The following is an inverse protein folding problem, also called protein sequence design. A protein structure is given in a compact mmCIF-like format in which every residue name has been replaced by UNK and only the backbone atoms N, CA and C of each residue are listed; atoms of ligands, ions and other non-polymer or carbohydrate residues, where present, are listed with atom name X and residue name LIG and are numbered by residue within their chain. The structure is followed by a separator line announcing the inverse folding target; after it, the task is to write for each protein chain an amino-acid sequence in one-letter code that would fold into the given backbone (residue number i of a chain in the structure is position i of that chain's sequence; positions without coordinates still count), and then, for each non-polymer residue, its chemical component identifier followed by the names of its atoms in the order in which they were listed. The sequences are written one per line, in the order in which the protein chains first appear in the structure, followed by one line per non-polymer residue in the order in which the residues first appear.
data_IF_193678465435
#
_entry.id   IF_193678465435
#
_cell.length_a   1.000
_cell.length_b   1.000
_cell.length_c   1.000
_cell.angle_alpha   90.00
_cell.angle_beta   90.00
_cell.angle_gamma   90.00
#
_symmetry.space_group_name_H-M   'P 1'
#
loop_
_entity.id
_entity.type
_entity.pdbx_description
1 polymer ?
#
# COMPACT_ATOMS: atom_id res chain seq x y z
N UNK A 1 31.09 -3.44 5.48
CA UNK A 1 30.91 -3.22 3.84
C UNK A 1 29.63 -4.74 3.45
N UNK A 2 29.83 -5.68 4.80
CA UNK A 2 28.34 -6.88 4.05
C UNK A 2 27.33 -6.23 4.05
N UNK A 3 27.12 -5.16 5.70
CA UNK A 3 26.21 -4.95 6.07
C UNK A 3 24.93 -3.31 5.12
N UNK A 4 26.45 -2.79 4.46
CA UNK A 4 26.21 -1.22 3.87
C UNK A 4 25.45 -1.81 2.25
N UNK A 5 25.55 -3.07 1.68
CA UNK A 5 25.18 -3.79 0.84
C UNK A 5 24.21 -3.69 0.66
N UNK A 6 23.96 -4.73 1.57
CA UNK A 6 21.88 -5.07 2.18
C UNK A 6 20.94 -3.73 2.79
N UNK A 7 21.61 -2.45 3.07
CA UNK A 7 21.41 -1.57 3.71
C UNK A 7 20.54 -0.90 2.22
N UNK A 8 21.61 -0.51 1.75
CA UNK A 8 21.56 0.37 0.47
C UNK A 8 20.20 -0.72 -0.64
N UNK A 9 20.23 -2.35 -0.71
CA UNK A 9 19.27 -2.49 -1.67
C UNK A 9 18.20 -2.89 -0.59
N UNK A 10 17.78 -2.35 0.63
CA UNK A 10 16.36 -2.34 1.43
C UNK A 10 15.96 -0.64 0.98
N UNK A 11 17.08 0.39 1.04
CA UNK A 11 16.45 1.81 0.28
C UNK A 11 15.63 1.71 -0.79
N UNK A 12 16.46 0.89 -1.94
CA UNK A 12 15.74 1.22 -3.00
C UNK A 12 14.80 0.45 -3.01
N UNK A 13 14.46 -0.76 -2.73
CA UNK A 13 13.10 -0.92 -2.71
C UNK A 13 12.38 0.10 -2.15
N UNK A 14 12.53 0.16 -0.60
CA UNK A 14 11.58 1.25 -0.67
C UNK A 14 11.10 2.65 -0.92
N UNK A 15 12.17 2.51 -2.06
CA UNK A 15 12.32 4.41 -2.68
C UNK A 15 10.90 3.56 -4.17
N UNK A 16 11.36 2.60 -4.22
CA UNK A 16 10.64 1.77 -5.47
C UNK A 16 8.82 1.55 -5.06
N UNK A 17 8.78 1.27 -3.64
CA UNK A 17 7.41 0.92 -3.08
C UNK A 17 6.51 2.53 -3.32
N UNK A 18 7.54 3.50 -2.39
CA UNK A 18 6.83 4.76 -2.42
C UNK A 18 6.85 5.39 -4.48
N UNK A 19 7.67 4.88 -5.33
CA UNK A 19 7.42 5.65 -6.50
C UNK A 19 6.37 4.85 -6.60
N UNK A 20 5.98 3.36 -6.40
CA UNK A 20 4.52 2.74 -6.99
C UNK A 20 3.41 3.27 -6.52
N UNK A 21 3.53 3.62 -5.36
CA UNK A 21 2.20 4.53 -4.05
C UNK A 21 2.29 5.23 -5.17
N UNK A 22 3.43 6.46 -5.00
CA UNK A 22 3.14 8.35 -5.74
C UNK A 22 1.72 7.93 -7.00
N UNK A 23 2.55 6.77 -7.58
CA UNK A 23 1.61 7.15 -9.15
C UNK A 23 -0.08 6.25 -8.96
N UNK A 24 0.09 5.27 -8.16
CA UNK A 24 -1.38 5.09 -8.09
C UNK A 24 -2.13 5.79 -6.67
N UNK A 25 -1.71 7.04 -6.30
CA UNK A 25 -2.16 7.82 -5.28
C UNK A 25 -2.21 9.02 -6.31
N UNK A 26 -2.15 8.97 -7.41
CA UNK A 26 -2.71 10.18 -8.05
C UNK A 26 -3.40 10.22 -8.98
N UNK A 27 -4.12 8.84 -8.96
CA UNK A 27 -5.60 8.28 -9.51
C UNK A 27 -6.60 8.98 -8.46
N UNK A 28 -6.02 8.75 -7.46
CA UNK A 28 -7.37 9.46 -6.09
C UNK A 28 -7.37 10.59 -5.88
N UNK A 29 -8.34 11.61 -5.69
CA UNK A 29 -8.49 12.59 -5.67
C UNK A 29 -8.84 13.18 -4.12
N UNK A 30 -8.91 11.86 -3.57
CA UNK A 30 -8.81 12.10 -1.65
C UNK A 30 -7.29 11.96 -0.98
N UNK A 31 -7.44 11.93 0.23
CA UNK A 31 -5.98 12.17 1.04
C UNK A 31 -6.37 10.68 1.31
N UNK A 32 -7.54 10.06 2.28
CA UNK A 32 -7.61 9.03 2.63
C UNK A 32 -7.28 7.88 2.06
N UNK A 33 -7.74 7.39 0.63
CA UNK A 33 -7.93 6.63 -0.37
C UNK A 33 -6.10 6.44 -0.53
N UNK A 34 -5.36 7.80 -1.00
CA UNK A 34 -4.14 7.57 -1.40
C UNK A 34 -2.93 6.91 -0.01
N UNK A 35 -3.43 7.55 1.22
CA UNK A 35 -2.78 6.71 2.64
C UNK A 35 -3.01 5.35 2.50
N UNK A 36 -4.51 5.18 2.38
CA UNK A 36 -4.74 3.57 2.26
C UNK A 36 -4.31 2.68 1.27
N UNK A 37 -3.81 3.27 0.16
CA UNK A 37 -3.28 2.08 -1.09
C UNK A 37 -1.81 1.86 -0.40
N UNK A 38 -1.06 2.82 -0.01
CA UNK A 38 0.49 2.74 0.53
C UNK A 38 -0.03 1.66 1.52
N UNK A 39 -0.67 1.37 2.41
CA UNK A 39 -1.12 0.10 3.57
C UNK A 39 -1.76 -1.10 2.63
N UNK A 40 -2.55 -1.32 1.74
CA UNK A 40 -2.76 -2.13 0.99
C UNK A 40 -1.59 -2.49 0.38
N UNK A 41 -0.57 -1.97 -0.34
CA UNK A 41 0.45 -2.54 -1.18
C UNK A 41 1.51 -3.00 -0.16
N UNK A 42 1.79 -2.35 0.75
CA UNK A 42 2.40 -2.74 2.04
C UNK A 42 2.09 -4.57 2.35
N UNK A 43 0.74 -4.66 2.93
CA UNK A 43 0.09 -6.04 3.07
C UNK A 43 0.46 -6.90 1.71
N UNK A 44 0.31 -6.43 0.50
CA UNK A 44 0.73 -7.38 -0.48
C UNK A 44 1.87 -8.15 -0.65
N UNK A 45 2.64 -6.81 -0.49
CA UNK A 45 4.15 -7.25 -0.44
C UNK A 45 4.65 -7.88 0.54
N UNK A 46 4.24 -7.93 1.78
CA UNK A 46 4.78 -8.33 2.91
C UNK A 46 4.51 -9.69 3.26
N UNK A 47 4.81 -10.62 4.14
CA UNK A 47 4.77 -11.89 4.41
C UNK A 47 3.60 -12.23 5.02
N UNK A 48 2.54 -12.06 4.70
CA UNK A 48 1.21 -12.25 5.18
C UNK A 48 0.56 -13.84 4.61
N UNK A 49 0.25 -14.69 5.43
CA UNK A 49 0.05 -15.48 4.94
C UNK A 49 -1.30 -15.71 4.30
N UNK A 50 -2.40 -15.22 4.80
CA UNK A 50 -3.53 -14.59 3.30
C UNK A 50 -3.52 -13.47 3.51
N UNK A 51 -3.79 -13.15 2.12
CA UNK A 51 -4.38 -12.20 1.53
C UNK A 51 -5.84 -11.68 1.18
N UNK A 52 -6.53 -11.71 2.05
CA UNK A 52 -8.01 -11.13 2.20
C UNK A 52 -8.20 -9.91 3.05
N UNK A 53 -9.53 -9.48 2.51
CA UNK A 53 -9.75 -7.88 2.95
C UNK A 53 -9.54 -7.89 4.54
N UNK A 54 -9.71 -8.73 5.06
CA UNK A 54 -9.82 -9.32 6.27
C UNK A 54 -7.48 -8.88 7.28
N UNK A 55 -7.34 -9.24 6.74
CA UNK A 55 -5.99 -9.37 7.11
C UNK A 55 -4.81 -8.54 6.75
N UNK A 56 -5.38 -7.78 5.49
CA UNK A 56 -4.95 -6.31 4.69
C UNK A 56 -5.15 -5.87 5.89
N UNK A 57 -6.41 -5.30 6.56
CA UNK A 57 -6.89 -4.54 7.74
C UNK A 57 -6.43 -4.02 8.41
N UNK A 58 -6.01 -6.07 8.96
CA UNK A 58 -5.28 -6.09 10.34
C UNK A 58 -3.86 -5.43 10.23
N UNK A 59 -3.16 -5.96 8.77
CA UNK A 59 -2.26 -5.38 8.79
C UNK A 59 -1.89 -4.00 8.72
N UNK A 60 -2.82 -3.73 7.98
CA UNK A 60 -2.53 -1.88 8.11
C UNK A 60 -3.37 -1.03 9.44
N UNK A 61 -3.41 -1.98 10.52
CA UNK A 61 -4.04 -1.60 11.77
C UNK A 61 -5.22 -1.19 11.98
N UNK A 62 -5.73 -1.31 10.76
CA UNK A 62 -7.70 -1.57 10.90
C UNK A 62 -8.29 -1.83 11.78
N UNK A 63 -9.38 -1.57 12.76
CA UNK A 63 -10.26 -2.09 13.22
C UNK A 63 -11.36 -2.90 12.74
N UNK A 64 -11.89 -2.65 11.19
CA UNK A 64 -11.97 -3.56 10.76
C UNK A 64 -11.74 -3.64 8.90
N UNK A 65 -12.26 -4.62 7.77
CA UNK A 65 -12.42 -4.26 6.88
C UNK A 65 -12.95 -2.90 5.98
N UNK A 66 -13.84 -2.30 6.50
CA UNK A 66 -14.55 -1.55 5.92
C UNK A 66 -13.76 -0.49 5.18
N UNK A 67 -12.76 -0.04 5.63
CA UNK A 67 -11.70 1.01 4.85
C UNK A 67 -10.97 0.24 3.73
N UNK A 68 -10.73 -0.63 3.94
CA UNK A 68 -10.11 -1.57 2.55
C UNK A 68 -10.91 -2.14 1.28
N UNK A 69 -12.20 -2.22 1.99
CA UNK A 69 -13.25 -2.25 1.09
C UNK A 69 -13.83 -1.43 0.47
N UNK A 70 -14.21 -0.03 1.05
CA UNK A 70 -14.15 1.47 0.30
C UNK A 70 -13.12 1.61 -0.84
N UNK A 71 -11.74 1.64 -0.40
CA UNK A 71 -10.94 1.58 -1.54
C UNK A 71 -10.85 0.59 -2.61
N UNK A 72 -11.38 -0.58 -2.57
CA UNK A 72 -11.42 -1.55 -3.82
C UNK A 72 -12.91 -1.25 -4.22
N UNK A 73 -13.84 -1.14 -3.47
CA UNK A 73 -15.40 -0.66 -4.21
C UNK A 73 -15.68 0.35 -4.37
N UNK A 74 -15.52 1.53 -3.63
CA UNK A 74 -16.40 2.91 -3.91
C UNK A 74 -15.54 3.61 -3.90
N UNK A 75 -14.28 3.94 -3.86
CA UNK A 75 -13.40 4.78 -3.92
C UNK A 75 -13.36 5.57 -5.43
N UNK A 76 -13.49 6.70 -5.58
CA UNK A 76 -13.48 7.68 -6.78
C UNK A 76 -11.63 7.85 -7.53
N UNK A 77 -11.68 7.04 -8.43
CA UNK A 77 -10.41 6.89 -8.90
C UNK A 77 -10.52 7.18 -10.84
N UNK A 78 -9.05 8.25 -10.93
CA UNK A 78 -9.30 8.23 -12.74
C UNK A 78 -7.94 6.87 -12.62
N UNK A 79 -7.86 6.56 -13.78
CA UNK A 79 -6.85 5.64 -14.61
C UNK A 79 -5.89 6.88 -14.85
N UNK A 80 -6.35 7.74 -15.42
CA UNK A 80 -5.42 8.95 -16.81
C UNK A 80 -5.66 10.16 -16.00
N UNK A 81 -5.70 10.11 -14.74
CA UNK A 81 -5.63 11.44 -14.29
C UNK A 81 -3.67 11.93 -14.12
#
# INVERSE_FOLDING_TARGET
MRCDGLVAEVQDWAAGLEEVHRRIAAAFSRAEPRARVLAYLRGLLGQLERKNGWTLAEAAGEVSPDGMQRLLRTADWNADA
#
